data_IF_096164531819
#
_entry.id   IF_096164531819
#
_cell.length_a   1.000
_cell.length_b   1.000
_cell.length_c   1.000
_cell.angle_alpha   90.00
_cell.angle_beta   90.00
_cell.angle_gamma   90.00
#
_symmetry.space_group_name_H-M   'P 1'
#
loop_
_entity.id
_entity.type
_entity.pdbx_description
1 polymer ?
#
# COMPACT_ATOMS: atom_id res chain seq x y z
N UNK A 1 -22.47 -11.32 -21.19
CA UNK A 1 -20.80 -11.00 -21.74
C UNK A 1 -20.53 -11.51 -22.72
N UNK A 2 -19.73 -11.35 -23.25
CA UNK A 2 -19.01 -11.70 -24.53
C UNK A 2 -17.23 -11.83 -23.89
N UNK A 3 -16.68 -13.59 -23.69
CA UNK A 3 -15.76 -13.53 -23.41
C UNK A 3 -14.30 -12.75 -23.86
N UNK A 4 -14.40 -11.90 -25.49
CA UNK A 4 -13.74 -11.44 -25.23
C UNK A 4 -13.58 -9.96 -24.83
N UNK A 5 -14.85 -9.70 -24.44
CA UNK A 5 -15.15 -8.31 -23.34
C UNK A 5 -14.02 -8.40 -22.42
N UNK A 6 -14.27 -9.41 -21.47
CA UNK A 6 -13.39 -9.66 -20.28
C UNK A 6 -11.96 -10.05 -20.92
N UNK A 7 -11.56 -10.35 -22.03
CA UNK A 7 -9.95 -10.91 -22.10
C UNK A 7 -9.67 -9.38 -22.46
N UNK A 8 -10.24 -7.83 -23.17
CA UNK A 8 -9.59 -7.09 -23.72
C UNK A 8 -9.42 -6.11 -21.93
N UNK A 9 -10.16 -6.28 -21.51
CA UNK A 9 -10.96 -5.80 -19.60
C UNK A 9 -9.22 -6.25 -19.18
N UNK A 10 -8.76 -7.42 -19.11
CA UNK A 10 -7.86 -7.93 -18.59
C UNK A 10 -6.52 -7.43 -19.21
N UNK A 11 -6.37 -7.06 -20.24
CA UNK A 11 -5.56 -6.95 -21.18
C UNK A 11 -4.91 -5.13 -20.80
N UNK A 12 -6.27 -4.65 -21.04
CA UNK A 12 -5.95 -3.19 -20.11
C UNK A 12 -5.70 -3.13 -18.87
N UNK A 13 -6.18 -3.75 -17.80
CA UNK A 13 -5.91 -3.55 -16.50
C UNK A 13 -4.19 -4.23 -15.81
N UNK A 14 -3.13 -5.01 -16.97
CA UNK A 14 -2.01 -5.21 -17.03
C UNK A 14 -1.53 -4.96 -18.06
N UNK A 15 -1.21 -3.82 -18.72
CA UNK A 15 -0.79 -3.16 -19.58
C UNK A 15 0.91 -3.13 -19.47
N UNK A 16 1.32 -2.93 -18.04
CA UNK A 16 2.43 -2.77 -17.75
C UNK A 16 2.66 -3.99 -16.87
N UNK A 17 2.27 -5.00 -17.36
CA UNK A 17 2.50 -6.54 -16.70
C UNK A 17 3.97 -6.94 -17.66
N UNK A 18 4.84 -6.99 -16.80
CA UNK A 18 6.38 -7.88 -16.93
C UNK A 18 5.64 -9.31 -16.64
N UNK A 19 6.11 -10.58 -18.26
CA UNK A 19 6.15 -11.62 -17.49
C UNK A 19 7.42 -12.36 -18.03
N UNK A 20 7.73 -13.53 -16.96
CA UNK A 20 8.60 -14.17 -17.43
C UNK A 20 8.87 -14.87 -18.39
N UNK A 21 9.93 -14.87 -19.34
CA UNK A 21 10.14 -15.52 -20.95
C UNK A 21 9.49 -17.13 -21.23
N UNK A 22 9.48 -17.62 -19.91
CA UNK A 22 9.36 -19.16 -19.99
C UNK A 22 7.43 -19.56 -19.83
N UNK A 23 6.83 -18.12 -19.51
CA UNK A 23 5.39 -18.32 -19.72
C UNK A 23 4.44 -18.39 -20.75
N UNK A 24 4.04 -19.94 -21.15
CA UNK A 24 3.20 -19.69 -22.37
C UNK A 24 2.08 -18.65 -21.88
N UNK A 25 0.99 -18.87 -23.37
CA UNK A 25 0.49 -17.81 -23.38
C UNK A 25 -1.23 -18.43 -22.41
N UNK A 26 -1.18 -19.50 -22.49
CA UNK A 26 -2.50 -20.26 -21.59
C UNK A 26 -2.32 -19.92 -20.15
N UNK A 27 -0.59 -19.96 -19.78
CA UNK A 27 -0.32 -19.71 -18.29
C UNK A 27 -0.62 -18.04 -18.14
N UNK A 28 -0.32 -17.43 -18.89
CA UNK A 28 -0.34 -15.92 -18.48
C UNK A 28 -2.06 -15.75 -18.27
N UNK A 29 -2.99 -16.14 -19.41
CA UNK A 29 -3.89 -16.13 -19.50
C UNK A 29 -5.02 -16.63 -17.99
N UNK A 30 -4.35 -17.66 -17.47
CA UNK A 30 -4.89 -18.21 -16.25
C UNK A 30 -3.99 -17.62 -14.83
N UNK A 31 -2.99 -16.62 -14.90
CA UNK A 31 -2.81 -15.57 -13.73
C UNK A 31 -3.33 -14.94 -13.66
N UNK A 32 -3.78 -13.96 -15.04
CA UNK A 32 -4.34 -13.18 -15.26
C UNK A 32 -5.66 -13.12 -14.50
N UNK A 33 -6.25 -14.47 -14.56
CA UNK A 33 -7.70 -14.70 -14.22
C UNK A 33 -7.53 -14.71 -12.40
N UNK A 34 -6.51 -15.41 -11.99
CA UNK A 34 -6.62 -15.39 -10.65
C UNK A 34 -6.45 -14.19 -9.84
N UNK A 35 -5.33 -12.91 -10.58
CA UNK A 35 -5.00 -12.22 -9.86
C UNK A 35 -6.24 -11.24 -9.58
N UNK A 36 -6.98 -11.38 -10.99
CA UNK A 36 -8.48 -10.73 -10.93
C UNK A 36 -9.33 -11.15 -10.20
N UNK A 37 -9.38 -12.56 -9.72
CA UNK A 37 -10.23 -12.82 -8.93
C UNK A 37 -9.86 -12.81 -7.19
N UNK A 38 -8.53 -12.73 -7.16
CA UNK A 38 -8.19 -12.40 -5.79
C UNK A 38 -7.39 -11.17 -6.05
N UNK A 39 -8.39 -10.06 -6.42
CA UNK A 39 -7.65 -8.40 -6.99
C UNK A 39 -7.68 -7.82 -5.34
N UNK A 40 -9.05 -7.83 -4.52
CA UNK A 40 -8.80 -7.53 -3.11
C UNK A 40 -7.96 -7.79 -1.89
N UNK A 41 -7.12 -9.18 -2.67
CA UNK A 41 -6.06 -9.93 -1.62
C UNK A 41 -5.18 -9.68 -1.54
N UNK A 42 -4.93 -8.10 -2.80
CA UNK A 42 -3.31 -7.25 -2.96
C UNK A 42 -3.56 -5.77 -2.62
N UNK A 43 -2.89 -5.89 -1.90
CA UNK A 43 -2.43 -3.90 -1.57
C UNK A 43 -2.45 -2.90 -3.48
N UNK A 44 -3.37 -3.02 -4.00
CA UNK A 44 -3.69 -2.52 -4.95
C UNK A 44 -2.97 -0.33 -4.28
N UNK A 45 -1.73 0.16 -5.27
CA UNK A 45 -1.52 1.18 -4.30
C UNK A 45 -2.46 2.73 -4.54
N UNK A 46 -3.76 2.21 -4.48
CA UNK A 46 -4.77 3.40 -4.49
C UNK A 46 -6.25 2.28 -3.01
N UNK A 47 -5.26 1.56 -2.33
CA UNK A 47 -6.18 1.09 -1.78
C UNK A 47 -5.69 1.72 -0.13
N UNK A 48 -6.28 2.35 1.16
CA UNK A 48 -5.55 2.86 2.25
C UNK A 48 -5.09 1.99 2.89
N UNK A 49 -3.77 1.64 3.21
CA UNK A 49 -3.06 0.82 4.09
C UNK A 49 -3.99 1.39 5.46
N UNK A 50 -4.25 -0.35 6.40
CA UNK A 50 -4.61 -0.52 7.58
C UNK A 50 -6.41 -0.50 7.04
N UNK A 51 -7.19 -1.32 6.45
CA UNK A 51 -8.28 -1.85 6.98
C UNK A 51 -7.85 -3.19 7.57
N UNK A 52 -7.61 -3.48 8.35
CA UNK A 52 -7.05 -4.76 9.32
C UNK A 52 -8.07 -4.62 10.11
N UNK A 53 -9.02 -4.95 10.38
CA UNK A 53 -10.09 -4.90 11.56
C UNK A 53 -9.76 -5.50 12.62
N UNK A 54 -9.48 -5.06 13.65
CA UNK A 54 -9.16 -5.68 15.32
C UNK A 54 -7.76 -6.08 15.40
N UNK A 55 -7.23 -4.48 14.75
CA UNK A 55 -5.23 -4.28 14.95
C UNK A 55 -5.44 -2.89 15.61
N UNK A 56 -5.93 -2.44 16.38
CA UNK A 56 -6.02 -1.40 17.72
C UNK A 56 -5.09 -1.85 18.69
N UNK A 57 -4.13 -0.50 18.64
CA UNK A 57 -3.15 -0.58 19.90
C UNK A 57 -3.54 0.44 21.20
N UNK A 58 -4.01 -0.76 21.95
CA UNK A 58 -4.09 0.14 23.70
C UNK A 58 -3.00 0.32 24.28
N UNK A 59 -1.93 1.45 24.05
CA UNK A 59 -1.32 2.17 24.81
C UNK A 59 -1.53 2.48 26.16
N UNK A 60 -0.79 1.87 27.27
CA UNK A 60 -1.12 2.30 28.93
C UNK A 60 0.18 2.53 28.76
N UNK A 61 0.12 3.74 29.75
CA UNK A 61 1.62 4.43 30.19
C UNK A 61 1.78 3.77 31.84
N UNK A 62 3.12 2.86 32.02
CA UNK A 62 3.49 2.47 33.24
C UNK A 62 3.56 3.04 34.35
N UNK A 63 3.12 4.64 34.40
CA UNK A 63 3.70 5.89 35.54
C UNK A 63 2.79 6.03 36.12
N UNK A 64 2.33 5.81 37.58
CA UNK A 64 1.75 6.59 38.34
C UNK A 64 1.95 8.03 38.43
N UNK A 65 0.94 8.99 38.19
CA UNK A 65 0.67 10.38 38.38
C UNK A 65 1.99 10.74 39.85
N UNK A 66 2.99 11.96 39.68
CA UNK A 66 2.99 12.67 38.11
C UNK A 66 3.98 11.85 37.12
N UNK A 67 3.26 12.04 36.03
CA UNK A 67 4.04 12.25 34.43
C UNK A 67 5.41 12.88 34.50
N UNK A 68 6.49 12.04 33.84
CA UNK A 68 7.64 12.22 33.47
C UNK A 68 7.13 13.94 32.46
N UNK A 69 7.78 14.75 32.86
CA UNK A 69 7.96 16.13 31.79
C UNK A 69 8.04 15.34 30.70
N UNK A 70 7.14 15.88 29.55
CA UNK A 70 7.46 15.72 28.07
C UNK A 70 8.42 16.00 27.44
N UNK A 71 9.21 14.75 27.23
CA UNK A 71 10.85 14.57 26.51
C UNK A 71 10.90 15.39 24.93
N UNK A 72 10.67 16.83 25.29
CA UNK A 72 10.66 17.80 23.97
C UNK A 72 12.08 17.97 23.62
N UNK A 73 12.61 16.74 23.03
CA UNK A 73 13.85 16.82 22.38
C UNK A 73 13.48 17.33 20.97
N UNK A 74 14.95 18.43 21.14
CA UNK A 74 14.73 19.51 19.57
C UNK A 74 14.42 18.99 18.40
N UNK A 75 13.79 18.64 17.67
CA UNK A 75 13.82 17.74 15.80
C UNK A 75 15.14 18.05 15.53
N UNK A 76 16.03 17.02 14.86
CA UNK A 76 17.55 17.42 14.90
C UNK A 76 16.59 17.14 13.21
N UNK A 77 17.85 18.41 12.64
CA UNK A 77 17.95 19.39 11.24
C UNK A 77 17.98 18.23 10.41
N UNK A 78 17.13 17.91 9.47
CA UNK A 78 17.38 17.38 8.33
C UNK A 78 18.05 18.47 7.36
N UNK A 79 18.68 18.04 6.39
CA UNK A 79 19.06 18.64 4.93
C UNK A 79 17.79 18.99 4.28
N UNK A 80 17.97 19.82 3.15
CA UNK A 80 16.96 20.19 2.30
C UNK A 80 16.42 19.28 1.43
N UNK A 81 17.04 18.49 0.82
CA UNK A 81 16.40 16.93 -0.17
C UNK A 81 15.74 16.36 0.94
N UNK A 82 16.18 15.57 2.09
CA UNK A 82 15.67 14.66 2.70
C UNK A 82 14.47 15.55 3.30
N UNK A 83 14.27 16.63 4.00
CA UNK A 83 12.80 17.67 3.62
C UNK A 83 12.11 17.39 2.90
N UNK A 84 12.50 17.57 1.26
CA UNK A 84 11.46 17.10 0.66
C UNK A 84 10.64 16.09 0.30
N UNK A 85 11.87 15.06 0.72
CA UNK A 85 11.41 13.66 0.69
C UNK A 85 10.21 13.20 1.61
N UNK A 86 10.68 13.59 2.51
CA UNK A 86 10.00 13.20 3.85
C UNK A 86 8.79 14.53 3.88
N UNK A 87 8.81 15.64 3.50
CA UNK A 87 7.43 16.04 2.91
C UNK A 87 6.73 15.62 2.37
N UNK A 88 7.28 15.06 1.02
CA UNK A 88 6.03 14.49 -0.26
C UNK A 88 5.53 13.09 0.49
N UNK A 89 6.56 11.91 1.50
CA UNK A 89 5.68 10.62 1.88
C UNK A 89 4.38 11.03 2.62
N UNK A 90 4.97 12.52 3.75
CA UNK A 90 4.03 12.92 4.93
C UNK A 90 2.79 13.33 3.77
N UNK A 91 2.85 13.71 3.01
CA UNK A 91 1.20 14.29 2.32
C UNK A 91 0.71 13.12 1.53
N UNK A 92 1.84 11.74 1.60
CA UNK A 92 0.82 10.58 0.68
C UNK A 92 0.69 10.03 1.75
N UNK A 93 0.55 10.07 3.26
CA UNK A 93 0.34 8.99 4.64
C UNK A 93 -0.67 10.16 4.84
N UNK A 94 -0.59 11.55 4.94
CA UNK A 94 -2.23 12.04 5.45
C UNK A 94 -3.41 11.87 4.18
N UNK A 95 -2.74 12.09 3.14
CA UNK A 95 -4.41 11.20 2.09
C UNK A 95 -4.43 9.71 2.06
N UNK A 96 -4.16 9.34 2.75
CA UNK A 96 -4.66 7.00 3.28
C UNK A 96 -5.31 7.40 4.33
N UNK A 97 -5.27 8.85 5.33
CA UNK A 97 -6.11 8.76 6.61
C UNK A 97 -5.70 7.57 7.01
#
# INVERSE_FOLDING_TARGET
>A
MTNDKILNDLLEDFKEAQYGTQLTSKMKLNLLKVLRKHREDFAIGDEPLGKIKGHDIELYLDLERPYPPMLRRLTYQANLDTRKEIQKQINELLKMG
#
